data_IF_544386620192
#
_entry.id   IF_544386620192
#
_cell.length_a   1.000
_cell.length_b   1.000
_cell.length_c   1.000
_cell.angle_alpha   90.00
_cell.angle_beta   90.00
_cell.angle_gamma   90.00
#
_symmetry.space_group_name_H-M   'P 1'
#
loop_
_entity.id
_entity.type
_entity.pdbx_description
1 polymer ?
#
# COMPACT_ATOMS: atom_id res chain seq x y z
N UNK A 1 45.82 8.89 14.16
CA UNK A 1 45.70 8.84 12.52
C UNK A 1 45.17 7.58 11.47
N UNK A 2 44.25 7.50 11.08
CA UNK A 2 43.57 6.55 9.94
C UNK A 2 43.76 7.04 8.86
N UNK A 3 45.07 6.80 7.94
CA UNK A 3 45.49 6.92 6.54
C UNK A 3 44.01 6.38 5.49
N UNK A 4 43.73 7.79 5.43
CA UNK A 4 43.24 7.64 3.75
C UNK A 4 43.74 6.86 3.03
N UNK A 5 43.00 5.84 1.93
CA UNK A 5 43.84 5.46 0.98
C UNK A 5 42.91 6.30 -0.38
N UNK A 6 43.27 6.62 -0.97
CA UNK A 6 42.43 7.34 -2.42
C UNK A 6 42.08 7.00 -3.15
N UNK A 7 41.06 6.95 -4.06
CA UNK A 7 40.64 6.17 -5.05
C UNK A 7 41.75 5.90 -5.93
N UNK A 8 42.74 7.11 -6.06
CA UNK A 8 43.87 6.85 -6.82
C UNK A 8 45.08 5.64 -6.45
N UNK A 9 45.22 6.05 -5.03
CA UNK A 9 45.96 4.57 -4.22
C UNK A 9 45.29 3.06 -4.42
N UNK A 10 43.97 3.26 -3.87
CA UNK A 10 43.57 2.01 -4.63
C UNK A 10 43.49 1.51 -6.08
N UNK A 11 43.79 2.44 -6.97
CA UNK A 11 43.41 2.18 -8.34
C UNK A 11 45.09 1.80 -8.76
N UNK A 12 46.63 2.45 -8.27
CA UNK A 12 47.69 2.19 -7.80
C UNK A 12 48.47 0.89 -7.34
N UNK A 13 47.62 0.19 -6.07
CA UNK A 13 47.79 -0.53 -5.69
C UNK A 13 47.05 -1.84 -6.67
N UNK A 14 46.23 -1.86 -7.27
CA UNK A 14 45.66 -2.82 -8.50
C UNK A 14 46.24 -2.91 -10.04
N UNK A 15 46.86 -1.92 -10.22
CA UNK A 15 47.07 -1.65 -11.85
C UNK A 15 48.98 -2.12 -12.15
N UNK A 16 49.50 -2.54 -10.76
CA UNK A 16 50.37 -3.65 -10.54
C UNK A 16 50.42 -4.97 -10.92
N UNK A 17 49.09 -5.33 -10.79
CA UNK A 17 48.81 -6.44 -10.70
C UNK A 17 48.87 -7.19 -11.80
N UNK A 18 50.12 -8.38 -12.25
CA UNK A 18 50.62 -8.46 -13.69
C UNK A 18 49.43 -9.87 -14.72
N UNK A 19 48.13 -10.16 -13.97
CA UNK A 19 47.53 -10.98 -14.74
C UNK A 19 46.12 -10.00 -14.67
N UNK A 20 45.50 -9.56 -15.60
CA UNK A 20 44.68 -9.14 -15.63
C UNK A 20 43.12 -8.40 -15.31
N UNK A 21 42.41 -7.46 -15.47
CA UNK A 21 42.35 -6.58 -15.71
C UNK A 21 41.44 -5.69 -14.96
N UNK A 22 41.87 -4.19 -14.83
CA UNK A 22 41.06 -3.11 -14.22
C UNK A 22 39.63 -3.26 -13.95
N UNK A 23 39.69 -3.51 -12.57
CA UNK A 23 38.45 -3.67 -11.61
C UNK A 23 37.26 -4.04 -12.70
N UNK A 24 36.65 -4.93 -11.88
CA UNK A 24 35.20 -5.03 -12.34
C UNK A 24 34.50 -5.58 -10.51
N UNK A 25 33.93 -4.30 -10.95
CA UNK A 25 33.26 -4.25 -8.84
C UNK A 25 31.47 -4.44 -9.37
N UNK A 26 31.06 -5.24 -8.81
CA UNK A 26 29.73 -6.27 -8.25
C UNK A 26 28.57 -5.11 -6.80
N UNK A 27 27.95 -4.55 -7.44
CA UNK A 27 26.71 -4.30 -6.60
C UNK A 27 25.61 -5.53 -6.67
N UNK A 28 25.28 -5.55 -5.10
CA UNK A 28 24.31 -6.65 -4.72
C UNK A 28 23.85 -6.44 -3.06
N UNK A 29 23.03 -5.31 -3.35
CA UNK A 29 22.60 -4.87 -2.03
C UNK A 29 21.11 -5.46 -2.08
N UNK A 30 20.43 -6.33 -1.16
CA UNK A 30 19.56 -5.62 0.34
C UNK A 30 20.08 -5.69 1.56
N UNK A 31 20.45 -4.75 2.92
CA UNK A 31 20.85 -5.09 3.63
C UNK A 31 19.47 -4.36 4.36
N UNK A 32 18.59 -5.33 5.27
CA UNK A 32 17.85 -4.04 7.10
C UNK A 32 19.02 -4.45 7.52
N UNK A 33 19.69 -3.90 7.61
CA UNK A 33 20.90 -3.78 8.72
C UNK A 33 22.11 -2.75 8.72
N UNK A 34 21.94 -1.73 8.33
CA UNK A 34 23.03 -0.93 7.94
C UNK A 34 23.33 0.59 9.23
N UNK A 35 23.66 -0.36 10.67
CA UNK A 35 24.47 0.46 11.51
C UNK A 35 25.97 -0.22 11.53
N UNK A 36 27.03 1.19 11.11
CA UNK A 36 28.09 1.52 11.73
C UNK A 36 29.00 1.09 11.05
N UNK A 37 29.33 1.81 9.62
CA UNK A 37 30.90 1.43 8.56
C UNK A 37 30.72 2.30 7.36
N UNK A 38 32.16 2.93 7.52
CA UNK A 38 32.49 3.81 6.26
C UNK A 38 32.98 3.58 5.34
N UNK A 39 32.10 4.61 4.40
CA UNK A 39 33.08 4.86 3.24
C UNK A 39 32.83 3.94 1.91
N UNK A 40 32.38 3.22 1.70
CA UNK A 40 31.97 2.28 0.67
C UNK A 40 31.10 2.16 0.22
N UNK A 41 30.79 1.43 -1.46
CA UNK A 41 29.39 0.91 -1.53
C UNK A 41 29.76 0.05 -0.89
N UNK A 42 28.55 -0.25 0.12
CA UNK A 42 28.71 -1.53 1.07
C UNK A 42 28.06 -2.83 -0.21
N UNK A 43 29.14 -3.88 0.19
CA UNK A 43 29.52 -5.15 -1.04
C UNK A 43 29.68 -4.98 -2.10
N UNK A 44 30.11 -4.35 -2.72
CA UNK A 44 31.21 -3.80 -3.92
C UNK A 44 32.09 -4.81 -3.76
N UNK A 45 31.93 -6.00 -4.33
CA UNK A 45 32.96 -6.82 -5.20
C UNK A 45 33.91 -6.84 -5.82
N UNK A 46 35.04 -6.87 -5.96
CA UNK A 46 36.15 -6.86 -6.99
C UNK A 46 36.18 -8.32 -7.15
N UNK A 47 35.82 -8.90 -8.69
CA UNK A 47 35.79 -10.45 -8.54
C UNK A 47 36.58 -10.88 -10.24
N UNK A 48 36.57 -12.24 -9.88
CA UNK A 48 37.41 -13.05 -11.27
C UNK A 48 36.46 -13.99 -11.26
N UNK A 49 36.85 -14.85 -12.57
CA UNK A 49 36.48 -16.38 -12.98
C UNK A 49 37.65 -17.19 -12.20
N UNK A 50 37.23 -18.29 -11.42
CA UNK A 50 38.39 -19.49 -11.40
C UNK A 50 38.32 -19.86 -12.10
N UNK A 51 40.21 -20.40 -12.44
CA UNK A 51 41.22 -21.08 -13.58
C UNK A 51 40.00 -22.40 -14.29
N UNK A 52 39.07 -22.91 -13.22
CA UNK A 52 38.38 -23.97 -14.37
C UNK A 52 36.70 -23.59 -14.38
N UNK A 53 36.54 -22.45 -14.41
CA UNK A 53 35.74 -21.37 -15.08
C UNK A 53 34.02 -21.66 -14.32
N UNK A 54 34.61 -22.59 -12.83
CA UNK A 54 33.02 -22.51 -12.36
C UNK A 54 32.59 -21.88 -11.09
N UNK A 55 33.42 -20.69 -10.77
CA UNK A 55 33.32 -20.05 -10.09
C UNK A 55 33.36 -18.78 -10.29
N UNK A 56 32.92 -17.42 -8.99
CA UNK A 56 33.38 -16.39 -8.83
C UNK A 56 34.49 -16.49 -7.86
N UNK A 57 35.84 -15.69 -7.52
CA UNK A 57 36.51 -15.14 -6.54
C UNK A 57 36.90 -13.97 -6.07
N UNK A 58 36.38 -13.65 -5.06
CA UNK A 58 36.75 -11.90 -4.60
C UNK A 58 38.52 -11.91 -4.49
N UNK A 59 38.67 -10.55 -5.29
CA UNK A 59 40.11 -10.33 -5.15
C UNK A 59 40.89 -10.05 -3.65
N UNK A 60 40.05 -10.11 -2.57
CA UNK A 60 40.42 -9.89 -1.25
C UNK A 60 40.99 -10.92 -0.44
N UNK A 61 41.74 -12.36 -1.43
CA UNK A 61 42.03 -13.67 -0.40
C UNK A 61 41.40 -14.21 0.36
N UNK A 62 40.39 -13.93 0.77
CA UNK A 62 39.73 -14.47 2.04
C UNK A 62 39.38 -15.74 1.32
N UNK A 63 39.29 -16.69 2.26
CA UNK A 63 38.61 -17.88 1.99
C UNK A 63 37.59 -18.59 1.66
N UNK A 64 36.54 -17.81 0.61
CA UNK A 64 35.40 -18.39 0.45
C UNK A 64 34.89 -19.04 -0.91
N UNK A 65 34.25 -20.17 -0.02
CA UNK A 65 34.12 -21.43 -0.80
C UNK A 65 32.70 -21.09 -1.74
N UNK A 66 32.13 -21.72 -2.59
CA UNK A 66 31.23 -22.07 -3.20
C UNK A 66 29.68 -21.43 -2.61
N UNK A 67 29.61 -21.71 -1.80
CA UNK A 67 28.53 -21.38 -0.26
C UNK A 67 27.87 -20.46 0.02
N UNK A 68 29.35 -19.52 -0.50
CA UNK A 68 29.72 -17.82 0.20
C UNK A 68 28.67 -17.38 -0.57
N UNK A 69 29.17 -17.80 -2.26
CA UNK A 69 28.29 -16.92 -3.21
C UNK A 69 27.04 -17.18 -3.36
N UNK A 70 26.37 -18.21 -3.36
CA UNK A 70 24.69 -18.43 -3.06
C UNK A 70 24.09 -17.02 -2.19
N UNK A 71 24.64 -16.75 -1.28
CA UNK A 71 23.91 -15.15 -0.56
C UNK A 71 24.65 -13.91 -1.03
N UNK A 72 25.30 -14.15 -2.18
CA UNK A 72 25.92 -12.60 -2.70
C UNK A 72 25.25 -12.43 -3.79
N UNK A 73 24.70 -12.89 -4.51
CA UNK A 73 24.27 -12.59 -6.13
C UNK A 73 23.55 -13.85 -6.70
N UNK A 74 23.44 -14.61 -6.22
CA UNK A 74 22.50 -15.43 -6.82
C UNK A 74 21.24 -15.25 -6.81
N UNK A 75 20.41 -15.50 -7.99
CA UNK A 75 18.98 -14.55 -7.87
C UNK A 75 18.90 -13.36 -7.64
N UNK A 76 19.76 -12.43 -7.62
CA UNK A 76 19.85 -10.91 -7.20
C UNK A 76 20.29 -10.21 -8.44
N UNK A 77 19.22 -8.67 -8.34
CA UNK A 77 20.04 -7.70 -9.75
C UNK A 77 21.34 -7.77 -8.87
N UNK A 78 22.61 -7.60 -9.96
CA UNK A 78 23.41 -7.32 -9.97
C UNK A 78 24.24 -6.08 -10.94
N UNK A 79 24.87 -5.47 -10.58
CA UNK A 79 25.35 -4.37 -11.27
C UNK A 79 26.79 -4.58 -11.62
N UNK A 80 27.36 -4.95 -12.86
CA UNK A 80 28.93 -4.73 -13.25
C UNK A 80 29.58 -3.55 -13.87
N UNK A 81 30.18 -2.56 -13.38
CA UNK A 81 30.47 -1.34 -14.24
C UNK A 81 32.30 -1.67 -14.33
N UNK A 82 33.20 -1.27 -15.61
CA UNK A 82 34.25 -1.13 -15.88
C UNK A 82 34.83 -0.26 -17.00
N UNK A 83 36.05 -0.52 -17.35
CA UNK A 83 36.06 0.42 -18.16
C UNK A 83 35.47 0.50 -19.59
N UNK A 84 35.94 1.68 -20.29
CA UNK A 84 34.99 1.65 -21.40
C UNK A 84 34.71 0.75 -22.25
N UNK A 85 35.68 -0.19 -22.60
CA UNK A 85 36.34 -1.33 -23.18
C UNK A 85 35.90 -2.35 -22.86
N UNK A 86 35.04 -2.53 -21.89
CA UNK A 86 34.31 -3.42 -21.31
C UNK A 86 33.66 -4.35 -22.43
N UNK A 87 34.14 -5.69 -22.38
CA UNK A 87 33.29 -6.65 -23.51
C UNK A 87 32.27 -7.05 -23.06
N UNK A 88 31.40 -7.87 -23.84
CA UNK A 88 30.05 -8.98 -23.23
C UNK A 88 30.87 -10.37 -22.84
N UNK A 89 31.41 -10.78 -23.89
CA UNK A 89 32.35 -11.68 -23.46
C UNK A 89 33.32 -11.90 -22.43
N UNK A 90 33.53 -10.71 -22.06
CA UNK A 90 34.43 -10.08 -20.72
C UNK A 90 33.98 -11.67 -19.53
N UNK A 91 34.93 -12.38 -18.95
CA UNK A 91 34.78 -14.01 -18.13
C UNK A 91 33.63 -13.57 -17.90
N UNK A 92 33.71 -12.36 -16.51
CA UNK A 92 32.79 -12.53 -15.29
C UNK A 92 30.92 -11.94 -15.71
N UNK A 93 31.17 -10.93 -16.86
CA UNK A 93 30.11 -11.10 -17.29
C UNK A 93 29.46 -11.93 -18.21
N UNK A 94 30.04 -13.00 -18.71
CA UNK A 94 29.56 -14.23 -19.33
C UNK A 94 29.46 -15.00 -18.18
N UNK A 95 30.16 -15.22 -16.95
CA UNK A 95 29.46 -15.73 -16.19
C UNK A 95 28.54 -15.80 -15.57
N UNK A 96 27.80 -14.39 -15.10
CA UNK A 96 26.90 -13.89 -14.57
C UNK A 96 25.64 -13.92 -15.46
N UNK A 97 25.70 -13.78 -16.58
CA UNK A 97 24.87 -14.19 -17.36
C UNK A 97 24.25 -15.13 -18.02
N UNK A 98 24.85 -16.24 -17.76
CA UNK A 98 24.39 -17.79 -17.77
C UNK A 98 22.82 -17.72 -16.29
N UNK A 99 21.91 -18.26 -17.46
CA UNK A 99 21.01 -18.81 -16.92
C UNK A 99 20.22 -19.05 -15.29
N UNK A 100 19.87 -18.38 -14.18
CA UNK A 100 19.69 -18.94 -13.14
C UNK A 100 21.05 -18.23 -11.84
N UNK A 101 21.79 -17.82 -12.90
CA UNK A 101 22.88 -17.09 -11.86
C UNK A 101 22.56 -15.53 -11.47
N UNK A 102 21.56 -15.14 -11.84
CA UNK A 102 21.27 -13.32 -11.21
C UNK A 102 20.14 -13.42 -12.17
N UNK A 103 19.20 -12.65 -11.11
CA UNK A 103 17.97 -12.10 -11.64
C UNK A 103 17.76 -11.15 -12.25
N UNK A 104 18.70 -10.15 -12.89
CA UNK A 104 19.26 -9.18 -13.89
C UNK A 104 20.45 -8.56 -13.67
N UNK A 105 20.97 -8.36 -14.96
CA UNK A 105 22.28 -7.67 -14.77
C UNK A 105 22.53 -6.60 -15.35
N UNK A 106 22.96 -5.47 -14.78
CA UNK A 106 23.19 -3.87 -16.10
C UNK A 106 25.07 -3.97 -15.98
N UNK A 107 25.43 -3.57 -17.05
CA UNK A 107 26.67 -3.73 -17.57
C UNK A 107 26.94 -2.51 -17.90
N UNK A 108 27.59 -1.21 -17.24
CA UNK A 108 27.91 -0.19 -17.40
C UNK A 108 29.59 0.13 -17.40
N UNK A 109 29.74 0.77 -19.11
CA UNK A 109 30.76 0.85 -19.23
C UNK A 109 31.75 2.40 -19.18
N UNK A 110 32.78 2.75 -19.08
CA UNK A 110 33.38 3.79 -18.62
C UNK A 110 33.02 4.64 -17.64
N UNK A 111 33.41 3.35 -16.51
CA UNK A 111 34.39 3.42 -15.08
C UNK A 111 33.37 4.18 -14.22
N UNK A 112 33.59 4.19 -12.94
CA UNK A 112 33.31 4.70 -12.07
C UNK A 112 32.12 5.92 -12.12
N UNK A 113 32.84 6.99 -12.55
CA UNK A 113 32.36 8.24 -13.19
C UNK A 113 30.62 7.71 -13.94
N UNK A 114 30.93 7.78 -15.09
CA UNK A 114 30.08 7.36 -16.05
C UNK A 114 28.64 6.53 -14.89
N UNK A 115 29.21 5.22 -13.84
CA UNK A 115 28.06 4.74 -13.38
C UNK A 115 27.14 5.98 -11.95
N UNK A 116 28.17 6.82 -12.30
CA UNK A 116 28.09 8.11 -10.95
C UNK A 116 27.09 8.97 -11.27
N UNK A 117 27.77 9.34 -13.28
CA UNK A 117 26.61 9.65 -13.81
C UNK A 117 25.11 9.56 -14.20
N UNK A 118 25.04 8.11 -14.10
CA UNK A 118 24.22 7.17 -14.68
C UNK A 118 23.31 6.90 -13.46
N UNK A 119 23.58 6.57 -12.27
CA UNK A 119 22.88 6.61 -11.37
C UNK A 119 23.51 7.29 -9.98
N UNK A 120 23.38 8.36 -9.84
CA UNK A 120 23.76 9.12 -8.94
C UNK A 120 23.59 8.92 -7.71
N UNK A 121 22.40 8.65 -7.35
CA UNK A 121 21.90 8.09 -6.24
C UNK A 121 22.47 6.85 -5.39
N UNK A 122 23.74 5.57 -6.03
CA UNK A 122 23.97 4.85 -5.52
C UNK A 122 25.76 5.85 -4.28
N UNK A 123 25.81 6.83 -4.99
CA UNK A 123 27.38 7.51 -4.42
C UNK A 123 26.71 8.16 -3.28
N UNK A 124 27.60 8.20 -1.99
CA UNK A 124 27.23 9.35 -0.98
C UNK A 124 28.48 9.81 -0.63
N UNK A 125 28.59 11.11 -0.57
CA UNK A 125 29.97 12.02 -0.45
C UNK A 125 29.91 12.22 1.39
N UNK A 126 29.14 11.89 2.24
CA UNK A 126 28.98 12.20 3.24
C UNK A 126 29.08 11.01 4.03
N UNK A 127 29.78 10.60 4.80
CA UNK A 127 29.68 9.95 6.13
C UNK A 127 28.17 10.05 7.38
N UNK A 128 27.88 10.89 7.16
CA UNK A 128 27.21 11.14 8.18
C UNK A 128 25.32 11.86 8.23
N UNK A 129 25.19 11.70 6.70
CA UNK A 129 23.80 11.70 6.22
C UNK A 129 23.85 10.17 6.32
N UNK A 130 22.00 10.25 6.63
CA UNK A 130 21.19 8.76 6.44
C UNK A 130 21.19 8.93 5.21
N UNK A 131 21.56 7.61 4.57
CA UNK A 131 21.31 7.91 3.28
C UNK A 131 19.57 7.13 2.75
N UNK A 132 19.60 7.88 1.78
CA UNK A 132 17.57 7.93 1.60
C UNK A 132 17.59 6.52 1.56
N UNK A 133 16.62 6.21 1.47
CA UNK A 133 15.68 4.88 0.92
C UNK A 133 15.11 5.30 -0.29
N UNK A 134 15.07 4.47 -1.05
CA UNK A 134 14.36 4.52 -2.50
C UNK A 134 13.12 3.56 -2.74
N UNK A 135 12.52 3.84 -3.39
CA UNK A 135 11.26 2.71 -3.61
C UNK A 135 11.24 1.96 -5.03
N UNK A 136 10.76 0.95 -4.73
CA UNK A 136 11.04 -0.34 -5.83
C UNK A 136 10.77 0.17 -7.32
N UNK A 137 11.40 -0.27 -7.96
CA UNK A 137 11.34 0.24 -9.58
C UNK A 137 10.58 -1.35 -10.51
N UNK A 138 9.57 -0.69 -10.42
CA UNK A 138 8.43 -2.05 -11.03
C UNK A 138 8.25 -2.26 -12.86
N UNK A 139 8.61 -0.33 -12.77
CA UNK A 139 9.09 -0.67 -14.46
C UNK A 139 10.14 0.04 -14.38
N UNK A 140 11.10 -0.69 -14.78
CA UNK A 140 12.50 0.16 -14.39
C UNK A 140 12.91 1.49 -15.38
N UNK A 141 13.48 2.48 -14.70
CA UNK A 141 13.44 3.97 -15.04
C UNK A 141 12.37 4.71 -15.56
N UNK A 142 11.18 4.24 -14.94
CA UNK A 142 10.21 4.49 -15.35
C UNK A 142 8.45 4.72 -14.54
N UNK A 143 8.44 3.66 -13.70
CA UNK A 143 7.30 3.66 -12.55
C UNK A 143 7.99 2.70 -11.18
N UNK A 144 7.40 3.55 -10.64
CA UNK A 144 7.94 3.26 -8.85
C UNK A 144 7.03 2.89 -8.18
N UNK A 145 7.43 2.12 -7.03
CA UNK A 145 6.62 1.49 -6.19
C UNK A 145 7.30 1.89 -4.40
N UNK A 146 6.17 2.99 -3.86
CA UNK A 146 6.69 3.57 -2.39
C UNK A 146 5.89 3.79 -1.44
N UNK A 147 6.31 4.07 -0.22
CA UNK A 147 5.37 4.47 0.67
C UNK A 147 5.51 6.06 1.18
N UNK A 148 4.93 6.48 2.00
CA UNK A 148 5.23 7.86 2.54
C UNK A 148 6.30 8.50 2.63
N UNK A 149 7.27 7.67 2.85
CA UNK A 149 8.95 8.74 3.42
C UNK A 149 9.19 8.75 1.94
N UNK A 150 9.27 7.66 0.72
CA UNK A 150 10.27 8.16 -0.19
C UNK A 150 9.15 8.71 -1.00
N UNK A 151 7.66 9.55 -1.29
CA UNK A 151 7.41 10.71 -1.40
C UNK A 151 7.78 12.00 -0.84
N UNK A 152 7.80 12.14 0.48
CA UNK A 152 7.78 12.90 1.06
C UNK A 152 9.63 13.82 0.68
N UNK A 153 10.64 12.84 0.23
CA UNK A 153 12.54 12.96 0.37
C UNK A 153 12.21 13.92 -1.13
N UNK A 154 12.53 14.73 -1.53
CA UNK A 154 12.89 15.74 -2.60
C UNK A 154 14.06 15.28 -3.44
N UNK A 155 14.81 14.38 -2.70
CA UNK A 155 16.68 14.01 -3.13
C UNK A 155 15.82 12.91 -4.25
N UNK A 156 14.79 12.20 -2.96
CA UNK A 156 14.68 10.33 -4.02
C UNK A 156 13.89 10.86 -5.42
N UNK A 157 12.73 11.89 -5.27
CA UNK A 157 12.03 12.45 -6.58
C UNK A 157 13.08 12.66 -7.44
N UNK A 158 14.35 13.55 -7.04
CA UNK A 158 15.59 14.04 -7.84
C UNK A 158 16.13 13.28 -8.57
N UNK A 159 16.56 12.70 -7.82
CA UNK A 159 17.47 11.55 -8.17
C UNK A 159 17.06 10.56 -9.38
N UNK A 160 15.61 10.23 -9.07
CA UNK A 160 14.93 9.30 -10.09
C UNK A 160 13.92 9.65 -11.19
N UNK A 161 14.24 11.17 -11.34
CA UNK A 161 13.54 11.91 -12.41
C UNK A 161 12.32 11.89 -12.03
N UNK A 162 11.72 11.62 -10.54
CA UNK A 162 9.92 11.53 -11.15
C UNK A 162 9.87 12.79 -11.12
N UNK A 163 8.38 12.94 -12.38
CA UNK A 163 7.73 13.94 -12.49
C UNK A 163 6.26 13.77 -12.19
N UNK A 164 5.37 13.20 -11.68
CA UNK A 164 4.45 12.53 -11.30
C UNK A 164 4.53 11.55 -9.70
N UNK A 165 3.86 12.10 -8.93
CA UNK A 165 3.39 11.59 -7.83
C UNK A 165 1.81 10.98 -7.54
N UNK A 166 1.59 9.92 -7.71
CA UNK A 166 0.48 9.05 -7.75
C UNK A 166 0.50 8.83 -6.05
N UNK A 167 -0.90 9.75 -5.05
CA UNK A 167 -0.34 9.44 -3.63
C UNK A 167 -2.11 9.08 -3.83
N UNK A 168 -2.20 7.35 -2.82
CA UNK A 168 -3.64 6.82 -2.51
C UNK A 168 -3.52 7.00 -1.00
N UNK A 169 -4.12 7.46 -0.10
CA UNK A 169 -4.02 7.64 0.91
C UNK A 169 -5.40 7.99 1.87
N UNK A 170 -4.82 7.89 2.70
CA UNK A 170 -6.34 8.68 3.92
C UNK A 170 -6.54 9.66 3.98
N UNK A 171 -5.63 10.71 3.80
CA UNK A 171 -5.15 11.89 3.82
C UNK A 171 -4.34 12.30 3.14
N UNK A 172 -4.11 12.16 1.53
CA UNK A 172 -2.86 12.66 0.67
C UNK A 172 -2.97 14.35 0.64
N UNK A 173 -3.27 14.92 1.21
CA UNK A 173 -3.35 16.58 0.91
C UNK A 173 -2.36 17.09 2.44
N UNK A 174 -1.69 15.70 3.20
CA UNK A 174 -0.84 15.78 3.85
C UNK A 174 0.47 15.71 3.34
N UNK A 175 1.00 15.13 2.14
CA UNK A 175 1.89 15.34 1.35
C UNK A 175 2.24 16.61 1.13
N UNK A 176 3.48 17.72 1.33
CA UNK A 176 3.41 18.73 1.01
C UNK A 176 5.03 18.91 1.00
N UNK A 177 5.55 19.92 0.11
CA UNK A 177 6.12 20.64 -0.38
C UNK A 177 7.09 19.47 -1.53
N UNK A 178 6.44 18.53 -2.38
CA UNK A 178 6.69 18.48 -3.56
C UNK A 178 7.11 19.41 -4.60
N UNK A 179 8.68 19.39 -5.07
CA UNK A 179 9.32 20.03 -5.97
C UNK A 179 8.34 20.41 -7.15
N UNK A 180 8.01 22.06 -7.63
CA UNK A 180 7.40 22.55 -8.68
C UNK A 180 7.24 22.08 -10.17
N UNK A 181 7.92 21.20 -10.13
CA UNK A 181 8.02 20.61 -11.58
C UNK A 181 7.71 19.08 -11.25
N UNK A 182 7.52 18.53 -10.08
CA UNK A 182 6.50 17.34 -9.78
C UNK A 182 4.90 17.58 -10.15
N UNK A 183 4.45 16.63 -10.66
CA UNK A 183 2.44 16.73 -10.72
C UNK A 183 2.52 15.89 -9.69
N UNK A 184 1.16 16.48 -8.87
CA UNK A 184 0.74 15.37 -7.71
C UNK A 184 -0.82 15.31 -8.29
N UNK A 185 -0.76 13.65 -8.14
CA UNK A 185 -2.21 12.92 -8.38
C UNK A 185 -2.52 12.72 -7.09
N UNK A 186 -3.69 12.88 -6.22
CA UNK A 186 -4.13 12.63 -4.67
C UNK A 186 -5.14 12.03 -4.88
N UNK A 187 -5.54 10.84 -4.27
CA UNK A 187 -6.78 10.05 -4.23
C UNK A 187 -6.86 9.50 -2.64
N UNK A 188 -7.91 9.85 -2.34
CA UNK A 188 -8.31 9.45 -1.16
C UNK A 188 -8.88 8.23 -1.24
N UNK A 189 -8.35 7.21 -0.29
CA UNK A 189 -8.82 6.12 -0.45
C UNK A 189 -8.36 5.21 1.08
N UNK A 190 -9.34 4.46 2.21
CA UNK A 190 -8.65 3.60 3.15
C UNK A 190 -8.87 2.48 2.95
N UNK A 191 -7.67 1.81 3.77
CA UNK A 191 -6.94 0.28 3.18
C UNK A 191 -7.53 -0.36 3.43
N UNK A 192 -8.94 -0.81 3.27
CA UNK A 192 -10.16 -1.75 3.58
C UNK A 192 -10.50 -2.48 2.82
N UNK A 193 -10.71 -4.04 3.09
CA UNK A 193 -11.72 -4.34 2.15
C UNK A 193 -12.76 -4.35 1.48
N UNK A 194 -13.70 -3.33 1.87
CA UNK A 194 -14.52 -3.29 1.73
C UNK A 194 -14.54 -1.85 0.77
N UNK A 195 -13.36 -1.10 0.22
CA UNK A 195 -13.16 0.21 -0.24
C UNK A 195 -13.39 0.07 -1.76
N UNK A 196 -13.64 0.55 -2.63
CA UNK A 196 -13.60 0.56 -4.63
C UNK A 196 -12.74 1.19 -4.67
N UNK A 197 -11.33 0.38 -5.22
CA UNK A 197 -10.25 0.79 -5.66
C UNK A 197 -10.35 1.03 -6.89
N UNK A 198 -11.17 0.00 -7.96
CA UNK A 198 -11.53 -0.72 -8.94
C UNK A 198 -11.77 1.27 -10.07
N UNK A 199 -12.49 1.86 -9.73
CA UNK A 199 -12.87 2.92 -10.00
C UNK A 199 -11.05 3.83 -10.30
N UNK A 200 -10.49 3.89 -9.51
CA UNK A 200 -9.51 4.49 -9.70
C UNK A 200 -8.49 4.06 -10.85
N UNK A 201 -7.95 2.90 -11.31
CA UNK A 201 -7.62 2.03 -12.36
C UNK A 201 -7.73 2.62 -13.21
N UNK A 202 -8.63 2.93 -14.21
CA UNK A 202 -8.78 3.53 -15.43
C UNK A 202 -7.80 4.93 -15.52
N UNK A 203 -8.08 5.71 -14.24
CA UNK A 203 -7.60 6.87 -14.38
C UNK A 203 -6.39 7.21 -13.99
N UNK A 204 -5.82 6.23 -13.09
CA UNK A 204 -4.57 6.16 -13.06
C UNK A 204 -3.55 5.24 -13.84
N UNK A 205 -3.95 4.75 -14.89
CA UNK A 205 -3.15 3.59 -15.66
C UNK A 205 -2.82 4.43 -17.03
N UNK A 206 -4.08 5.68 -17.18
CA UNK A 206 -3.99 6.67 -18.39
C UNK A 206 -3.24 7.34 -17.86
N UNK A 207 -3.36 8.07 -16.78
CA UNK A 207 -2.07 9.26 -16.15
C UNK A 207 -0.74 8.34 -15.75
N UNK A 208 -0.40 7.48 -15.83
CA UNK A 208 1.19 6.84 -15.45
C UNK A 208 1.13 6.43 -17.07
N UNK A 209 0.27 6.34 -17.50
CA UNK A 209 0.73 5.44 -19.24
C UNK A 209 1.55 6.85 -20.13
N UNK A 210 0.67 7.84 -20.22
CA UNK A 210 0.83 9.55 -20.75
C UNK A 210 2.29 9.89 -20.21
N UNK A 211 2.50 10.02 -18.57
CA UNK A 211 3.91 10.60 -18.10
C UNK A 211 4.69 9.38 -18.24
N UNK A 212 5.15 8.66 -18.46
CA UNK A 212 6.07 7.51 -19.09
C UNK A 212 6.51 7.35 -20.33
N UNK A 213 5.38 7.89 -21.28
CA UNK A 213 5.86 8.23 -22.16
C UNK A 213 5.91 9.76 -22.85
N UNK A 214 6.07 10.83 -22.15
CA UNK A 214 6.38 12.08 -22.09
C UNK A 214 7.95 12.22 -22.37
N UNK A 215 8.46 13.10 -22.68
CA UNK A 215 9.48 13.28 -22.40
C UNK A 215 10.17 14.21 -22.06
N UNK A 216 11.18 14.63 -21.59
CA UNK A 216 11.42 15.83 -20.67
C UNK A 216 13.11 15.84 -20.64
N UNK A 217 12.86 18.00 -21.01
CA UNK A 217 14.24 18.60 -21.14
C UNK A 217 14.51 18.85 -22.92
N UNK A 218 16.08 19.69 -23.25
CA UNK A 218 16.29 19.38 -23.96
C UNK A 218 17.27 17.83 -24.62
N UNK A 219 17.75 16.82 -23.65
CA UNK A 219 18.53 15.83 -23.82
C UNK A 219 17.63 14.43 -23.60
N UNK A 220 16.26 14.55 -24.21
CA UNK A 220 15.01 13.38 -24.53
C UNK A 220 15.19 12.19 -23.07
N UNK A 221 15.23 12.48 -21.66
CA UNK A 221 15.09 11.80 -20.52
C UNK A 221 12.87 12.00 -20.14
N UNK A 222 12.75 10.18 -20.18
CA UNK A 222 11.74 9.95 -19.79
C UNK A 222 11.37 10.35 -18.75
N UNK A 223 9.84 10.70 -18.64
CA UNK A 223 9.31 11.25 -17.27
C UNK A 223 9.32 9.93 -16.26
N UNK A 224 9.85 10.05 -14.79
CA UNK A 224 9.24 8.87 -14.33
C UNK A 224 8.31 9.38 -13.03
N UNK A 225 7.54 7.88 -13.05
CA UNK A 225 6.27 8.28 -11.76
C UNK A 225 6.43 7.29 -10.56
N UNK A 226 6.28 7.84 -9.58
CA UNK A 226 6.11 7.36 -8.21
C UNK A 226 4.45 7.11 -7.90
N UNK A 227 4.10 6.05 -7.42
CA UNK A 227 2.97 5.51 -6.85
C UNK A 227 3.40 5.23 -5.33
N UNK A 228 2.46 6.01 -4.72
CA UNK A 228 2.86 5.70 -3.05
C UNK A 228 1.31 5.77 -2.41
N UNK A 229 1.98 4.79 -0.96
CA UNK A 229 0.42 5.16 -0.01
C UNK A 229 0.90 5.17 1.14
N UNK A 230 0.59 5.04 2.03
CA UNK A 230 0.73 5.23 3.79
C UNK A 230 2.41 3.97 3.67
N UNK A 231 2.57 2.83 3.79
CA UNK A 231 3.51 1.75 3.87
C UNK A 231 4.13 1.31 2.38
N UNK A 232 2.96 1.60 1.41
CA UNK A 232 3.24 1.12 0.55
C UNK A 232 3.31 -0.37 0.39
N UNK A 233 2.40 -1.47 1.01
CA UNK A 233 2.16 -2.70 1.14
C UNK A 233 0.95 -2.63 0.34
N UNK A 234 -0.58 -1.76 0.55
CA UNK A 234 -1.29 -2.94 0.01
C UNK A 234 -1.99 -1.87 -1.19
N UNK A 235 -3.11 -0.69 -1.22
CA UNK A 235 -3.28 0.65 -1.82
C UNK A 235 -2.09 0.61 -2.78
N UNK A 236 -1.47 1.33 -2.84
CA UNK A 236 -0.25 1.36 -3.91
C UNK A 236 0.30 0.21 -4.64
N UNK A 237 0.33 -0.82 -3.95
CA UNK A 237 0.68 -2.15 -4.77
C UNK A 237 -0.40 -2.57 -5.49
N UNK A 238 -1.47 -2.26 -5.49
CA UNK A 238 -2.57 -2.79 -6.43
C UNK A 238 -2.85 -1.70 -7.16
N UNK A 239 -2.28 -0.31 -7.09
CA UNK A 239 -2.62 0.20 -8.32
C UNK A 239 -1.14 -0.27 -9.54
N UNK A 240 -0.09 -0.23 -8.75
CA UNK A 240 0.81 -0.58 -9.33
C UNK A 240 0.92 -1.77 -10.30
N UNK A 241 -0.27 -2.82 -9.81
CA UNK A 241 -0.10 -4.01 -10.18
C UNK A 241 -1.29 -3.82 -11.01
N UNK A 242 -3.03 -3.33 -11.34
CA UNK A 242 -3.48 -2.70 -12.32
C UNK A 242 -2.83 -2.27 -13.35
N UNK A 243 -1.79 -0.97 -13.12
CA UNK A 243 -0.81 -0.81 -14.06
C UNK A 243 -0.13 -1.98 -15.23
N UNK A 244 0.19 -2.96 -14.14
CA UNK A 244 1.34 -3.82 -14.87
C UNK A 244 0.02 -4.76 -16.15
N UNK A 245 -0.68 -4.79 -15.34
CA UNK A 245 -2.01 -5.73 -16.48
C UNK A 245 -2.53 -4.53 -17.18
N UNK A 246 -3.20 -3.84 -17.24
CA UNK A 246 -3.24 -2.95 -18.12
C UNK A 246 -2.31 -2.32 -19.40
N UNK A 247 -1.02 -1.65 -18.98
CA UNK A 247 0.26 -2.26 -20.07
C UNK A 247 0.64 -3.42 -20.54
N UNK A 248 0.55 -4.43 -19.79
CA UNK A 248 1.18 -5.90 -20.11
C UNK A 248 -0.01 -6.94 -20.34
N UNK A 249 -0.89 -6.57 -20.57
CA UNK A 249 -2.18 -7.37 -20.88
C UNK A 249 -2.15 -8.76 -20.16
N UNK A 250 -1.47 -8.63 -19.14
CA UNK A 250 -1.33 -9.89 -18.11
C UNK A 250 -2.42 -9.82 -17.13
N UNK A 251 -2.10 -11.17 -16.38
CA UNK A 251 -3.61 -11.65 -15.20
C UNK A 251 -2.63 -10.95 -13.67
N UNK A 252 -3.46 -10.56 -13.05
CA UNK A 252 -3.50 -9.78 -11.79
C UNK A 252 -2.18 -11.22 -10.83
N UNK A 253 -2.63 -12.13 -11.05
CA UNK A 253 -1.11 -13.21 -10.17
C UNK A 253 0.05 -12.94 -11.03
N UNK A 254 -0.22 -12.43 -12.38
CA UNK A 254 1.34 -12.37 -13.25
C UNK A 254 2.25 -11.44 -12.57
N UNK A 255 1.15 -10.10 -12.61
CA UNK A 255 1.16 -8.51 -11.91
C UNK A 255 1.57 -8.86 -10.73
N UNK A 256 1.11 -9.61 -9.99
CA UNK A 256 1.52 -9.80 -8.38
C UNK A 256 2.79 -10.23 -8.46
N UNK A 257 3.41 -11.44 -8.55
CA UNK A 257 4.57 -11.80 -9.11
C UNK A 257 5.95 -10.88 -9.62
N UNK A 258 5.56 -9.91 -10.35
CA UNK A 258 6.35 -9.45 -11.02
C UNK A 258 6.76 -7.88 -10.00
N UNK A 259 5.50 -7.17 -9.07
CA UNK A 259 5.84 -6.71 -8.15
C UNK A 259 6.29 -7.38 -7.04
N UNK A 260 6.08 -8.57 -6.45
CA UNK A 260 6.63 -9.12 -5.18
C UNK A 260 8.50 -9.23 -5.21
N UNK A 261 8.80 -9.28 -6.99
CA UNK A 261 10.08 -9.64 -7.09
C UNK A 261 10.88 -8.37 -6.93
N UNK A 262 10.44 -7.50 -6.65
CA UNK A 262 10.72 -5.94 -6.87
C UNK A 262 10.69 -5.21 -5.29
N UNK A 263 9.31 -5.92 -4.10
CA UNK A 263 8.90 -5.46 -3.46
C UNK A 263 8.11 -6.53 -2.42
N UNK A 264 9.23 -6.98 -1.84
CA UNK A 264 8.52 -8.42 -1.34
C UNK A 264 7.51 -7.96 -0.60
N UNK A 265 7.22 -7.17 0.42
CA UNK A 265 6.43 -6.55 1.28
C UNK A 265 4.74 -6.13 0.51
N UNK A 266 5.02 -6.42 -0.78
CA UNK A 266 3.53 -5.76 -1.76
C UNK A 266 2.91 -6.77 -1.51
N UNK A 267 1.58 -6.73 -0.51
CA UNK A 267 0.04 -7.51 -0.53
C UNK A 267 -0.86 -6.59 -0.64
N UNK A 268 -1.85 -6.50 -1.98
CA UNK A 268 -3.27 -5.89 -1.64
C UNK A 268 -4.11 -6.37 -0.38
N UNK A 269 -4.96 -5.80 0.41
CA UNK A 269 -5.73 -6.67 0.91
C UNK A 269 -6.88 -7.28 -0.03
N UNK A 270 -7.47 -8.47 0.53
CA UNK A 270 -8.08 -9.27 -0.35
C UNK A 270 -9.41 -8.47 -0.88
N UNK A 271 -9.84 -7.53 -0.83
CA UNK A 271 -10.77 -6.92 -1.10
C UNK A 271 -10.42 -6.30 -2.52
N UNK A 272 -9.44 -5.64 -2.50
CA UNK A 272 -8.29 -5.14 -3.72
C UNK A 272 -8.25 -5.88 -4.32
N UNK A 273 -7.59 -7.01 -4.23
CA UNK A 273 -7.15 -8.22 -4.79
C UNK A 273 -8.11 -8.87 -5.25
N UNK A 274 -9.78 -9.14 -5.34
CA UNK A 274 -10.47 -9.43 -5.67
C UNK A 274 -11.00 -8.42 -7.00
N UNK A 275 -11.05 -7.30 -6.57
CA UNK A 275 -11.14 -5.83 -7.74
C UNK A 275 -10.53 -5.81 -8.42
N UNK A 276 -8.75 -6.20 -8.56
CA UNK A 276 -7.97 -7.03 -9.41
C UNK A 276 -7.94 -8.04 -10.48
N UNK A 277 -8.46 -9.07 -9.63
CA UNK A 277 -8.94 -10.58 -10.16
C UNK A 277 -10.24 -9.99 -11.42
N UNK A 278 -11.14 -9.17 -10.81
CA UNK A 278 -12.11 -8.81 -11.78
C UNK A 278 -12.03 -7.64 -12.69
N UNK A 279 -11.19 -6.56 -12.64
CA UNK A 279 -10.40 -5.91 -13.81
C UNK A 279 -9.73 -6.24 -14.95
N UNK A 280 -9.35 -8.11 -14.54
CA UNK A 280 -8.98 -8.91 -15.51
C UNK A 280 -10.05 -9.32 -16.61
N UNK A 281 -11.18 -9.23 -16.59
CA UNK A 281 -12.20 -8.85 -16.63
C UNK A 281 -12.16 -7.64 -18.27
N UNK A 282 -12.35 -6.96 -17.60
CA UNK A 282 -12.50 -5.13 -17.85
C UNK A 282 -11.58 -5.49 -19.17
N UNK A 283 -10.25 -5.72 -18.83
CA UNK A 283 -9.15 -5.73 -20.12
C UNK A 283 -9.16 -6.64 -21.08
N UNK A 284 -9.84 -7.64 -21.23
CA UNK A 284 -9.95 -8.54 -22.38
C UNK A 284 -8.47 -9.56 -21.88
N UNK A 285 -8.46 -9.95 -20.81
CA UNK A 285 -7.24 -11.14 -20.55
C UNK A 285 -7.41 -12.29 -20.70
N UNK A 286 -7.01 -13.25 -21.35
CA UNK A 286 -6.89 -14.72 -21.02
C UNK A 286 -6.57 -15.31 -20.37
N UNK A 287 -7.14 -15.49 -19.16
CA UNK A 287 -7.16 -16.18 -18.26
C UNK A 287 -7.16 -15.95 -16.71
N UNK A 288 -7.46 -16.80 -15.65
CA UNK A 288 -7.84 -16.08 -14.22
C UNK A 288 -7.70 -16.55 -13.59
N UNK A 289 -7.18 -15.25 -12.61
CA UNK A 289 -6.34 -15.67 -11.18
C UNK A 289 -7.35 -15.94 -9.85
N UNK A 290 -7.00 -16.73 -9.05
CA UNK A 290 -7.79 -17.01 -7.72
C UNK A 290 -8.33 -15.70 -7.12
N UNK A 291 -9.21 -15.75 -6.70
CA UNK A 291 -9.49 -14.13 -6.19
C UNK A 291 -9.36 -14.70 -4.62
N UNK A 292 -9.54 -15.53 -4.04
CA UNK A 292 -9.05 -16.35 -3.27
C UNK A 292 -7.62 -16.38 -2.25
N UNK A 293 -6.89 -15.78 -3.16
CA UNK A 293 -5.18 -16.31 -3.34
C UNK A 293 -4.84 -15.22 -2.03
N UNK A 294 -5.32 -14.43 -1.96
CA UNK A 294 -5.00 -13.96 -0.72
C UNK A 294 -6.19 -13.67 0.42
N UNK A 295 -5.59 -14.30 1.57
CA UNK A 295 -6.33 -14.44 2.41
C UNK A 295 -7.27 -13.31 3.18
N UNK A 296 -8.09 -12.93 3.73
CA UNK A 296 -8.89 -11.86 4.46
C UNK A 296 -8.31 -12.12 5.52
N UNK A 297 -7.57 -11.42 6.40
CA UNK A 297 -6.97 -10.97 7.76
C UNK A 297 -7.96 -11.25 8.72
N UNK A 298 -9.60 -11.32 8.68
CA UNK A 298 -10.56 -11.62 9.56
C UNK A 298 -11.37 -12.76 9.09
N UNK A 299 -10.91 -13.58 8.35
CA UNK A 299 -11.28 -15.08 7.72
C UNK A 299 -12.05 -15.95 8.77
N UNK A 300 -11.25 -15.92 10.04
CA UNK A 300 -11.55 -16.68 11.33
C UNK A 300 -12.73 -15.94 11.75
N UNK A 301 -13.45 -14.89 11.93
CA UNK A 301 -14.13 -14.30 11.93
C UNK A 301 -15.32 -14.30 11.52
N UNK A 302 -15.30 -14.11 10.12
CA UNK A 302 -16.03 -14.29 8.86
C UNK A 302 -16.80 -16.02 8.87
N UNK A 303 -15.40 -16.70 9.15
CA UNK A 303 -15.93 -18.39 8.64
C UNK A 303 -16.98 -18.65 10.11
N UNK A 304 -16.81 -18.20 11.39
CA UNK A 304 -17.90 -18.06 12.78
C UNK A 304 -18.90 -17.35 12.07
N UNK A 305 -18.92 -16.44 11.78
CA UNK A 305 -20.38 -16.21 11.36
C UNK A 305 -21.12 -16.25 10.12
N UNK A 306 -20.67 -16.93 9.44
CA UNK A 306 -20.64 -18.04 8.31
C UNK A 306 -21.56 -19.33 8.82
N UNK A 307 -20.70 -19.95 9.67
CA UNK A 307 -21.96 -20.62 10.39
C UNK A 307 -22.81 -20.30 11.41
N UNK A 308 -22.71 -19.42 11.87
CA UNK A 308 -23.86 -18.88 12.62
C UNK A 308 -25.03 -17.86 11.43
N UNK A 309 -24.61 -17.14 10.52
CA UNK A 309 -25.57 -16.86 9.82
C UNK A 309 -26.26 -18.14 8.93
N UNK A 310 -25.54 -19.17 8.66
CA UNK A 310 -26.18 -20.28 8.23
C UNK A 310 -27.32 -21.17 9.07
N UNK A 311 -27.77 -20.69 10.30
CA UNK A 311 -28.69 -21.06 11.27
C UNK A 311 -29.90 -20.00 11.12
N UNK A 312 -29.66 -19.01 10.56
CA UNK A 312 -30.81 -17.83 10.97
C UNK A 312 -31.14 -18.45 9.45
N UNK A 313 -32.97 -18.39 10.05
CA UNK A 313 -34.27 -17.72 8.24
C UNK A 313 -33.45 -17.14 7.31
N UNK A 314 -33.82 -17.93 6.27
CA UNK A 314 -33.71 -16.80 5.40
C UNK A 314 -33.85 -15.17 5.26
N UNK A 315 -33.09 -14.40 5.38
CA UNK A 315 -33.25 -12.85 4.67
C UNK A 315 -33.86 -12.88 3.42
N UNK A 316 -35.04 -11.89 3.57
CA UNK A 316 -35.50 -11.66 2.85
C UNK A 316 -35.08 -10.38 2.05
N UNK A 317 -35.78 -10.03 1.06
CA UNK A 317 -35.13 -9.49 0.04
C UNK A 317 -34.26 -8.14 0.00
N UNK A 318 -33.66 -7.65 -0.67
CA UNK A 318 -32.45 -6.52 -0.67
C UNK A 318 -33.21 -5.07 -0.56
N UNK A 319 -33.06 -3.84 -0.14
CA UNK A 319 -33.11 -2.95 0.28
C UNK A 319 -33.39 -2.04 -1.54
N UNK A 320 -33.41 -2.82 -2.81
CA UNK A 320 -33.58 -2.47 -3.76
C UNK A 320 -34.63 -2.68 -4.53
N UNK A 321 -35.89 -3.77 -3.26
CA UNK A 321 -36.50 -4.68 -3.91
C UNK A 321 -37.70 -4.10 -3.37
N UNK A 322 -37.73 -3.19 -2.02
CA UNK A 322 -38.86 -2.71 -1.29
C UNK A 322 -39.33 -1.56 -1.88
N UNK A 323 -38.39 -0.89 -2.46
CA UNK A 323 -38.94 0.66 -3.33
C UNK A 323 -39.89 0.80 -4.15
N UNK A 324 -39.94 -0.74 -4.63
CA UNK A 324 -41.19 -0.48 -6.33
C UNK A 324 -42.47 -1.36 -5.73
N UNK A 325 -43.08 -1.36 -4.39
CA UNK A 325 -44.15 -1.70 -3.96
C UNK A 325 -44.84 -0.60 -3.12
N UNK A 326 -44.80 0.60 -4.25
CA UNK A 326 -45.70 1.85 -3.21
C UNK A 326 -46.86 1.74 -3.86
N UNK A 327 -47.81 1.00 -3.07
CA UNK A 327 -49.54 0.93 -3.12
C UNK A 327 -49.87 1.69 -1.57
N UNK A 328 -50.60 2.44 -1.93
CA UNK A 328 -51.28 3.13 -0.61
C UNK A 328 -52.04 2.53 0.64
N UNK A 329 -51.91 2.63 1.58
CA UNK A 329 -52.58 1.86 3.00
C UNK A 329 -51.52 1.63 4.46
N UNK A 330 -49.96 1.77 4.20
CA UNK A 330 -49.38 1.79 4.85
C UNK A 330 -49.29 2.73 6.30
N UNK A 331 -49.68 2.64 7.19
CA UNK A 331 -49.32 3.08 8.24
C UNK A 331 -47.97 3.33 8.79
N UNK A 332 -47.71 5.02 8.93
CA UNK A 332 -45.93 5.38 9.11
C UNK A 332 -45.93 5.44 10.69
N UNK A 333 -44.78 5.24 10.98
CA UNK A 333 -44.38 5.36 12.45
C UNK A 333 -43.36 6.04 12.47
N UNK A 334 -43.45 7.23 13.49
CA UNK A 334 -42.33 7.85 14.06
C UNK A 334 -41.81 7.13 15.20
N UNK A 335 -40.08 7.63 15.52
CA UNK A 335 -39.50 6.25 16.76
C UNK A 335 -39.09 7.34 17.52
N UNK A 336 -40.01 7.66 18.83
CA UNK A 336 -38.83 8.14 19.75
C UNK A 336 -38.02 7.34 20.55
N UNK A 337 -36.98 7.91 20.41
CA UNK A 337 -35.72 6.67 21.31
C UNK A 337 -35.16 7.45 22.52
N UNK A 338 -35.32 6.69 23.38
CA UNK A 338 -34.49 7.18 24.85
C UNK A 338 -33.64 6.69 25.33
N UNK A 339 -32.39 7.23 25.62
CA UNK A 339 -30.94 6.19 26.02
C UNK A 339 -30.57 6.71 26.97
N UNK A 340 -30.02 6.34 28.42
CA UNK A 340 -29.64 6.55 29.68
C UNK A 340 -28.26 6.53 29.59
N UNK A 341 -27.12 7.51 29.50
CA UNK A 341 -25.80 7.58 29.43
C UNK A 341 -25.30 7.36 30.53
N UNK A 342 -24.46 5.86 30.76
CA UNK A 342 -23.86 5.67 32.03
C UNK A 342 -22.39 5.46 31.81
N UNK A 343 -21.58 5.85 32.90
CA UNK A 343 -20.56 5.53 33.14
C UNK A 343 -20.09 4.37 34.27
N UNK A 344 -20.01 3.70 34.50
CA UNK A 344 -20.23 2.47 35.61
C UNK A 344 -21.22 2.41 35.91
N UNK A 345 -21.60 2.47 37.06
CA UNK A 345 -23.26 2.00 37.46
C UNK A 345 -23.84 3.39 37.56
N UNK A 346 -22.81 4.67 37.27
CA UNK A 346 -23.48 5.85 37.50
C UNK A 346 -24.44 6.54 36.51
N UNK A 347 -25.64 7.01 36.34
CA UNK A 347 -26.20 7.20 35.14
C UNK A 347 -25.73 8.84 34.93
N UNK A 348 -24.85 9.34 34.51
CA UNK A 348 -23.96 10.64 33.58
C UNK A 348 -25.29 11.57 32.91
N UNK A 349 -25.76 10.99 32.14
CA UNK A 349 -26.71 11.47 31.15
C UNK A 349 -28.01 10.92 30.79
N UNK A 350 -28.45 11.32 29.48
CA UNK A 350 -29.71 10.94 28.98
C UNK A 350 -29.72 11.50 27.77
N UNK A 351 -30.37 10.59 26.40
CA UNK A 351 -30.48 10.97 25.16
C UNK A 351 -32.15 10.30 24.95
N UNK A 352 -32.71 11.77 24.33
CA UNK A 352 -33.88 11.89 23.95
C UNK A 352 -33.91 12.16 22.40
N UNK A 353 -34.17 11.35 21.47
CA UNK A 353 -35.08 11.86 20.06
C UNK A 353 -36.20 11.98 19.43
N UNK A 354 -36.10 13.58 19.52
CA UNK A 354 -37.44 14.19 19.20
C UNK A 354 -37.10 15.38 18.12
N UNK A 355 -37.73 15.63 17.45
CA UNK A 355 -38.99 14.73 17.00
C UNK A 355 -38.44 13.63 16.50
N UNK A 356 -39.43 12.54 16.89
CA UNK A 356 -39.18 10.90 16.69
C UNK A 356 -38.32 10.58 15.35
N UNK A 357 -37.69 9.20 14.89
CA UNK A 357 -36.96 8.76 14.15
C UNK A 357 -38.43 8.83 12.75
N UNK A 358 -38.36 9.42 11.67
CA UNK A 358 -39.24 9.15 10.94
C UNK A 358 -38.68 8.19 9.97
N UNK A 359 -39.78 7.22 8.94
CA UNK A 359 -39.02 6.43 7.91
C UNK A 359 -38.26 6.77 6.90
N UNK A 360 -36.74 6.74 6.64
CA UNK A 360 -36.00 7.39 5.94
C UNK A 360 -34.82 7.94 6.80
N UNK A 361 -35.20 8.86 7.54
CA UNK A 361 -34.55 9.83 8.08
C UNK A 361 -33.55 9.12 8.85
N UNK A 362 -32.14 9.93 9.43
CA UNK A 362 -30.71 9.45 9.91
C UNK A 362 -30.52 10.44 11.21
N UNK A 363 -30.94 9.90 11.83
CA UNK A 363 -30.14 10.76 13.38
C UNK A 363 -28.75 9.90 13.33
N UNK A 364 -27.45 10.54 13.15
CA UNK A 364 -25.71 10.41 13.29
C UNK A 364 -25.34 10.97 14.64
N UNK A 365 -24.72 10.11 15.32
CA UNK A 365 -24.08 10.13 16.58
C UNK A 365 -22.16 10.20 16.04
N UNK A 366 -22.15 11.16 16.75
CA UNK A 366 -20.07 11.37 16.23
C UNK A 366 -19.45 12.17 17.40
N UNK A 367 -18.30 12.72 16.83
CA UNK A 367 -17.66 13.93 17.87
C UNK A 367 -18.20 15.04 17.15
N UNK A 368 -17.98 14.78 16.24
CA UNK A 368 -17.94 16.82 15.18
C UNK A 368 -19.18 17.52 15.29
N UNK A 369 -19.42 18.64 15.77
CA UNK A 369 -20.40 19.28 15.50
C UNK A 369 -20.40 19.60 13.81
N UNK A 370 -21.89 19.85 13.50
CA UNK A 370 -22.02 19.85 11.70
C UNK A 370 -22.06 18.38 10.75
N UNK A 371 -21.74 17.75 11.21
CA UNK A 371 -21.49 16.22 11.18
C UNK A 371 -22.09 15.17 12.05
N UNK A 372 -22.69 15.51 13.19
CA UNK A 372 -23.87 14.54 13.40
C UNK A 372 -24.82 15.50 14.56
N UNK A 373 -25.82 14.99 14.94
CA UNK A 373 -27.40 15.34 15.39
C UNK A 373 -26.57 15.64 16.99
N UNK A 374 -26.07 14.18 17.31
CA UNK A 374 -25.76 14.01 19.01
C UNK A 374 -23.98 13.96 18.95
N UNK A 375 -23.18 14.69 19.33
CA UNK A 375 -21.88 15.40 19.75
C UNK A 375 -21.46 14.87 21.28
N UNK A 376 -20.30 13.41 20.91
CA UNK A 376 -19.85 12.84 21.91
C UNK A 376 -18.39 12.78 21.89
N UNK A 377 -18.29 13.49 23.10
CA UNK A 377 -16.39 13.67 23.42
C UNK A 377 -15.91 12.76 24.37
N UNK A 378 -15.33 12.15 23.09
CA UNK A 378 -14.44 11.09 23.17
C UNK A 378 -13.12 11.02 21.79
N UNK A 379 -12.25 11.04 21.73
CA UNK A 379 -11.19 10.79 20.93
C UNK A 379 -11.00 9.92 19.36
N UNK A 380 -11.78 8.55 20.52
CA UNK A 380 -12.02 7.09 19.60
C UNK A 380 -13.37 7.24 18.61
N UNK A 381 -13.75 7.87 19.06
CA UNK A 381 -15.40 8.51 17.71
C UNK A 381 -15.11 9.41 16.77
N UNK A 382 -15.31 8.63 15.97
CA UNK A 382 -15.35 9.21 14.83
C UNK A 382 -16.03 10.49 14.35
N UNK A 383 -16.16 11.64 13.18
CA UNK A 383 -16.40 13.10 13.10
C UNK A 383 -18.02 12.29 13.44
N UNK A 384 -18.57 11.24 12.11
CA UNK A 384 -20.10 10.60 12.20
C UNK A 384 -19.59 9.32 12.27
N UNK A 385 -20.15 8.78 13.49
CA UNK A 385 -19.72 7.40 14.21
C UNK A 385 -20.78 6.78 13.89
N UNK A 386 -21.94 6.49 14.10
CA UNK A 386 -23.01 5.62 13.83
C UNK A 386 -24.42 6.62 13.34
N UNK A 387 -25.61 5.85 13.05
CA UNK A 387 -26.35 6.37 12.79
C UNK A 387 -28.14 5.26 13.43
N UNK A 388 -28.71 6.04 13.71
CA UNK A 388 -29.71 5.49 14.27
C UNK A 388 -30.80 6.29 12.79
N UNK A 389 -32.18 4.80 12.50
CA UNK A 389 -32.81 4.82 11.03
C UNK A 389 -33.73 3.75 11.76
N UNK A 390 -35.26 4.42 11.43
CA UNK A 390 -36.38 3.33 11.71
C UNK A 390 -36.88 3.34 10.30
N UNK A 391 -37.91 1.97 10.02
CA UNK A 391 -38.25 1.37 9.10
C UNK A 391 -39.97 1.65 9.27
N UNK A 392 -40.47 1.44 8.04
CA UNK A 392 -41.86 1.99 7.83
C UNK A 392 -42.88 1.29 9.13
N UNK A 393 -42.45 0.25 9.43
CA UNK A 393 -43.39 -0.62 11.17
C UNK A 393 -42.49 -0.23 12.68
N UNK A 394 -41.46 0.76 12.06
CA UNK A 394 -40.95 1.92 13.49
C UNK A 394 -40.20 0.38 14.37
N UNK A 395 -39.48 -0.19 13.50
CA UNK A 395 -38.45 -0.46 13.78
C UNK A 395 -37.08 0.55 13.76
N UNK A 396 -36.43 0.44 14.99
CA UNK A 396 -34.92 1.31 15.09
C UNK A 396 -33.90 0.36 14.63
N UNK A 397 -32.78 0.69 14.22
CA UNK A 397 -31.36 0.04 13.79
C UNK A 397 -30.14 1.38 14.20
N UNK A 398 -29.58 0.76 14.89
CA UNK A 398 -28.23 1.27 14.84
C UNK A 398 -27.43 0.58 14.02
N UNK A 399 -26.82 1.53 12.85
CA UNK A 399 -25.60 1.49 11.98
C UNK A 399 -23.96 2.21 11.94
N UNK A 400 -22.84 1.16 12.10
CA UNK A 400 -21.70 1.67 12.74
C UNK A 400 -21.39 2.61 11.26
N UNK A 401 -20.98 3.73 10.65
CA UNK A 401 -20.59 4.76 9.70
C UNK A 401 -19.28 4.41 9.25
N UNK A 402 -18.25 3.31 9.19
CA UNK A 402 -17.26 3.04 9.31
C UNK A 402 -16.77 3.79 10.44
N UNK A 403 -16.56 3.61 11.64
CA UNK A 403 -16.00 4.38 12.51
C UNK A 403 -14.54 3.99 13.03
N UNK A 404 -13.39 4.27 13.08
CA UNK A 404 -12.55 3.82 13.20
C UNK A 404 -12.00 3.08 14.44
N UNK A 405 -12.77 2.86 14.96
CA UNK A 405 -12.97 2.04 16.75
C UNK A 405 -14.47 1.51 16.75
N UNK A 406 -15.03 1.20 15.78
CA UNK A 406 -16.43 0.61 15.86
C UNK A 406 -17.55 1.32 16.80
N UNK A 407 -19.12 0.40 16.74
CA UNK A 407 -19.79 0.27 17.14
C UNK A 407 -20.14 -0.79 18.34
N UNK A 408 -19.86 -0.84 19.69
CA UNK A 408 -20.54 -2.38 19.57
C UNK A 408 -22.25 -2.17 20.82
N UNK A 409 -22.61 -3.04 20.24
CA UNK A 409 -24.11 -3.30 21.09
C UNK A 409 -23.95 -4.71 21.97
N UNK A 410 -24.47 -4.82 22.98
CA UNK A 410 -24.52 -5.96 24.19
C UNK A 410 -23.46 -6.61 24.06
N UNK A 411 -22.03 -5.59 23.87
CA UNK A 411 -20.77 -6.91 23.72
C UNK A 411 -20.53 -6.98 21.98
N UNK A 412 -21.26 -7.22 21.33
CA UNK A 412 -21.06 -7.28 20.20
C UNK A 412 -20.59 -5.99 19.21
N UNK A 413 -20.14 -6.39 18.45
CA UNK A 413 -19.46 -5.38 17.49
C UNK A 413 -20.38 -5.33 16.28
N UNK A 414 -20.80 -4.17 15.89
CA UNK A 414 -21.62 -3.41 14.62
C UNK A 414 -20.98 -3.96 13.48
N UNK A 415 -21.19 -4.90 12.46
CA UNK A 415 -20.72 -4.49 11.01
C UNK A 415 -20.58 -3.04 10.77
N UNK A 416 -19.68 -2.58 10.15
CA UNK A 416 -19.64 -1.21 9.37
C UNK A 416 -21.19 -1.61 8.08
N UNK A 417 -21.51 -0.44 8.35
CA UNK A 417 -22.65 -0.12 7.02
C UNK A 417 -24.02 -1.70 7.54
N UNK A 418 -23.51 -1.94 8.06
CA UNK A 418 -24.94 -3.51 8.52
C UNK A 418 -25.70 -2.94 9.28
N UNK A 419 -27.04 -2.77 9.21
CA UNK A 419 -28.19 -2.10 10.29
C UNK A 419 -27.93 -3.49 11.39
N UNK A 420 -28.28 -3.00 12.81
CA UNK A 420 -28.60 -3.71 13.74
C UNK A 420 -29.65 -3.32 14.02
N UNK A 421 -30.89 -4.03 14.43
CA UNK A 421 -31.99 -3.79 15.27
C UNK A 421 -31.18 -3.39 16.53
N UNK A 422 -32.23 -2.56 17.02
CA UNK A 422 -32.02 -2.02 18.22
C UNK A 422 -33.43 -2.13 19.31
N UNK A 423 -32.88 -2.72 20.54
CA UNK A 423 -34.65 -3.02 21.36
C UNK A 423 -34.27 -2.40 22.54
N UNK A 424 -35.74 -2.13 23.51
CA UNK A 424 -35.49 -1.46 24.85
C UNK A 424 -34.37 -2.26 25.54
N UNK A 425 -33.71 -2.25 26.29
CA UNK A 425 -32.45 -2.50 27.11
C UNK A 425 -30.92 -2.89 26.60
N UNK A 426 -31.29 -2.74 25.17
CA UNK A 426 -29.68 -2.96 24.91
C UNK A 426 -28.85 -1.87 24.85
N UNK A 427 -27.32 -2.35 25.06
CA UNK A 427 -25.97 -1.16 25.48
C UNK A 427 -25.07 -1.08 24.14
N UNK A 428 -25.62 0.00 23.85
CA UNK A 428 -24.37 0.83 22.85
C UNK A 428 -22.90 1.78 23.38
N UNK A 429 -22.08 1.19 23.41
CA UNK A 429 -20.86 1.64 23.11
C UNK A 429 -20.02 2.10 22.04
N UNK A 430 -19.77 3.32 21.81
CA UNK A 430 -18.78 3.82 20.76
C UNK A 430 -17.68 4.11 21.40
N UNK A 431 -16.72 3.34 20.29
CA UNK A 431 -15.22 3.33 20.11
C UNK A 431 -15.08 3.03 21.36
N UNK A 432 -13.58 3.68 22.03
CA UNK A 432 -13.22 3.12 23.28
C UNK A 432 -13.45 4.20 24.30
N UNK A 433 -15.17 4.73 24.45
CA UNK A 433 -15.37 5.56 25.66
C UNK A 433 -15.94 4.34 26.59
N UNK A 434 -15.93 5.01 27.94
CA UNK A 434 -16.31 4.23 28.76
C UNK A 434 -17.35 4.67 28.82
N UNK A 435 -18.13 5.72 28.33
CA UNK A 435 -19.42 5.75 28.72
C UNK A 435 -20.47 4.94 28.05
N UNK A 436 -21.33 3.96 28.69
CA UNK A 436 -22.51 3.39 27.65
C UNK A 436 -23.92 4.02 27.69
N UNK A 437 -24.31 3.51 26.33
CA UNK A 437 -25.93 4.55 25.99
C UNK A 437 -27.12 2.91 26.32
N UNK A 438 -27.48 2.98 27.22
CA UNK A 438 -28.50 1.94 27.80
C UNK A 438 -30.21 2.16 27.09
N UNK A 439 -30.63 1.57 25.90
CA UNK A 439 -31.77 1.63 25.05
C UNK A 439 -32.95 1.59 26.45
N UNK A 440 -33.51 3.01 27.21
CA UNK A 440 -35.16 2.82 28.02
C UNK A 440 -35.62 2.69 27.39
N UNK A 441 -36.07 3.00 26.13
CA UNK A 441 -37.57 3.31 25.45
C UNK A 441 -37.69 3.47 24.14
N UNK A 442 -38.09 2.36 23.58
CA UNK A 442 -38.62 3.03 22.01
C UNK A 442 -40.02 3.09 21.74
N UNK A 443 -40.70 4.50 21.72
CA UNK A 443 -41.89 4.48 21.47
C UNK A 443 -42.30 4.67 19.96
N UNK A 444 -43.39 4.01 19.93
CA UNK A 444 -43.82 4.30 18.11
C UNK A 444 -44.90 5.24 18.35
N UNK A 445 -44.97 6.37 17.24
CA UNK A 445 -46.24 7.34 17.51
C UNK A 445 -46.48 7.09 15.96
N UNK A 446 -47.72 6.94 15.95
CA UNK A 446 -48.69 6.91 14.70
C UNK A 446 -47.92 8.50 13.65
N UNK A 447 -47.99 8.39 12.69
CA UNK A 447 -48.05 9.81 12.11
C UNK A 447 -49.15 9.95 11.28
N UNK A 448 -49.74 10.89 11.59
CA UNK A 448 -51.08 11.16 11.20
C UNK A 448 -50.72 11.98 9.34
N UNK A 449 -50.74 10.84 7.92
CA UNK A 449 -50.81 11.37 6.53
C UNK A 449 -50.72 12.90 6.51
#
# INVERSE_FOLDING_TARGET
>A
MAKYIGEEEVYQAFARSRYDPESLILDVRDVKKYAGGHGHLYNAFCVRVTNNGRALLDYSKAHYNFKWSEGVWWDKPVIVYGPENLKKDHPVVTFLSKDGRTRSLGVYREGAGALRDALPFLFTTSTKAAAPSYPAAIVQDAVYLGDWEHAADERVLRDLNITLVVTVHNDPKNLRGLPKDVAHLPFVLADLETERIRPLFDVVNERVHDEVNRVVGKGKRRGAVLIHCGAGVSRSAALAMAYLMYRDKCTAASARERVLRRRTIAEPNAGFWRQLCEYEIDLGVHGRSDPNAIKSKNAAAETAAAEEAAKAPAAGPSFNEVAALAGSGVRRYECVVEMHIMKGEERVGKLVIEPGIQPGDRYVLGREQGSCEHVMEHLSISRAHAQLTSDAKGVVYVTDLGSSHGTNVDGAWVRAHAPKVLREGMVLRFGASTREYVVKRIEKREVSS
#
